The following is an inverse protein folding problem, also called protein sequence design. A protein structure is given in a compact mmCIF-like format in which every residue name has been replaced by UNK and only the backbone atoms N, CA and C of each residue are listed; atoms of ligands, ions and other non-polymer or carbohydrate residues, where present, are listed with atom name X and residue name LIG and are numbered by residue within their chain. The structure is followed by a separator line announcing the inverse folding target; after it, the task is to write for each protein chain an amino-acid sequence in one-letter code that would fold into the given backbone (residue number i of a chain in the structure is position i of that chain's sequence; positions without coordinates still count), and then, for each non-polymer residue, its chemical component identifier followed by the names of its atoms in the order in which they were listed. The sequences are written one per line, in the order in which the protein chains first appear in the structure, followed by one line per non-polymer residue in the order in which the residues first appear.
data_IF_084304534394
#
_entry.id   IF_084304534394
#
_cell.length_a   1.000
_cell.length_b   1.000
_cell.length_c   1.000
_cell.angle_alpha   90.00
_cell.angle_beta   90.00
_cell.angle_gamma   90.00
#
_symmetry.space_group_name_H-M   'P 1'
#
loop_
_entity.id
_entity.type
_entity.pdbx_description
1 polymer ?
#
# COMPACT_ATOMS: atom_id res chain seq x y z
N UNK A 1 0.52 -54.11 -49.93
CA UNK A 1 1.55 -52.79 -50.01
C UNK A 1 0.43 -51.84 -49.02
N UNK A 2 1.62 -51.20 -47.48
CA UNK A 2 1.64 -51.16 -46.36
C UNK A 2 0.66 -49.66 -46.63
N UNK A 3 -0.39 -49.35 -46.78
CA UNK A 3 -0.28 -47.69 -46.56
C UNK A 3 -0.45 -46.48 -45.15
N UNK A 4 0.89 -46.43 -45.43
CA UNK A 4 1.20 -45.50 -44.00
C UNK A 4 0.64 -44.33 -44.30
N UNK A 5 -0.70 -43.82 -43.48
CA UNK A 5 -1.37 -42.61 -43.92
C UNK A 5 -0.72 -41.43 -42.38
N UNK A 6 0.03 -40.40 -42.92
CA UNK A 6 0.70 -39.89 -41.82
C UNK A 6 -0.09 -38.75 -41.13
N UNK A 7 -0.25 -38.97 -39.89
CA UNK A 7 -0.94 -37.64 -39.18
C UNK A 7 -0.22 -36.80 -39.02
N UNK A 8 -0.65 -35.79 -39.51
CA UNK A 8 -0.37 -34.40 -39.35
C UNK A 8 -0.86 -33.87 -38.20
N UNK A 9 0.46 -33.65 -37.10
CA UNK A 9 -0.33 -33.09 -36.01
C UNK A 9 0.21 -31.31 -36.50
N UNK A 10 -0.90 -30.78 -36.31
CA UNK A 10 -1.40 -29.33 -36.51
C UNK A 10 -0.66 -29.40 -34.99
N UNK A 11 0.85 -28.67 -35.40
CA UNK A 11 0.98 -27.76 -34.32
C UNK A 11 0.63 -26.50 -34.68
N UNK A 12 -0.58 -25.97 -33.30
CA UNK A 12 -1.14 -25.21 -33.00
C UNK A 12 -0.16 -23.98 -32.54
N UNK A 13 0.40 -22.96 -34.16
CA UNK A 13 1.41 -22.31 -33.36
C UNK A 13 0.25 -20.66 -32.66
N UNK A 14 0.86 -21.07 -31.26
CA UNK A 14 -0.17 -19.36 -30.72
C UNK A 14 0.68 -18.47 -31.04
N UNK A 15 0.19 -17.59 -31.99
CA UNK A 15 0.78 -16.29 -32.46
C UNK A 15 0.31 -15.58 -31.13
N UNK A 16 1.16 -15.24 -30.19
CA UNK A 16 0.49 -13.96 -29.15
C UNK A 16 -0.51 -12.95 -30.43
N UNK A 17 -1.62 -12.15 -30.05
CA UNK A 17 -2.17 -11.34 -30.55
C UNK A 17 -1.95 -10.30 -29.35
N UNK A 18 -1.80 -9.06 -29.69
CA UNK A 18 -1.64 -7.89 -28.67
C UNK A 18 -2.93 -8.26 -27.85
N UNK A 19 -4.32 -8.56 -27.85
CA UNK A 19 -5.11 -8.57 -27.14
C UNK A 19 -4.94 -9.56 -25.90
N UNK A 20 -4.06 -10.59 -26.40
CA UNK A 20 -3.83 -11.38 -25.26
C UNK A 20 -3.06 -10.93 -24.23
N UNK A 21 -2.03 -10.30 -24.85
CA UNK A 21 -0.89 -10.04 -23.91
C UNK A 21 -1.10 -8.73 -22.95
N UNK A 22 -2.59 -7.62 -23.71
CA UNK A 22 -3.17 -6.81 -22.42
C UNK A 22 -3.90 -7.01 -21.78
N UNK A 23 -4.95 -8.21 -22.12
CA UNK A 23 -5.60 -8.99 -21.25
C UNK A 23 -4.62 -9.33 -19.96
N UNK A 24 -3.78 -10.42 -20.18
CA UNK A 24 -2.68 -11.24 -19.29
C UNK A 24 -2.20 -9.99 -18.74
N UNK A 25 -1.82 -9.00 -19.07
CA UNK A 25 -1.28 -8.12 -18.08
C UNK A 25 -2.24 -7.07 -17.12
N UNK A 26 -3.37 -7.45 -17.44
CA UNK A 26 -3.93 -6.39 -16.81
C UNK A 26 -4.83 -7.57 -15.62
N UNK A 27 -4.42 -8.99 -16.12
CA UNK A 27 -5.03 -9.78 -15.01
C UNK A 27 -3.73 -10.39 -13.64
N UNK A 28 -2.19 -10.17 -14.29
CA UNK A 28 -1.33 -10.29 -13.87
C UNK A 28 -1.11 -8.89 -13.09
N UNK A 29 -1.34 -7.23 -13.09
CA UNK A 29 -1.73 -6.47 -12.58
C UNK A 29 -2.41 -6.46 -11.35
N UNK A 30 -3.95 -7.23 -11.55
CA UNK A 30 -4.87 -7.15 -10.51
C UNK A 30 -4.34 -7.82 -9.44
N UNK A 31 -3.76 -9.41 -9.77
CA UNK A 31 -3.55 -10.11 -8.65
C UNK A 31 -2.56 -9.56 -7.91
N UNK A 32 -1.33 -8.54 -8.76
CA UNK A 32 -0.58 -8.02 -8.01
C UNK A 32 -0.65 -7.15 -6.84
N UNK A 33 -1.91 -6.41 -7.28
CA UNK A 33 -2.48 -5.31 -6.75
C UNK A 33 -2.89 -5.89 -5.41
N UNK A 34 -3.64 -6.76 -5.96
CA UNK A 34 -4.52 -7.75 -4.53
C UNK A 34 -3.34 -7.87 -3.58
N UNK A 35 -2.61 -8.86 -3.90
CA UNK A 35 -1.25 -9.11 -3.14
C UNK A 35 -0.39 -7.72 -1.90
N UNK A 36 -0.66 -7.18 -3.00
CA UNK A 36 -0.11 -5.57 -2.05
C UNK A 36 -1.21 -5.12 -1.25
N UNK A 37 -2.40 -5.10 -1.30
CA UNK A 37 -3.60 -5.42 -0.32
C UNK A 37 -3.43 -5.64 0.64
N UNK A 38 -3.22 -6.93 0.76
CA UNK A 38 -2.77 -8.32 1.75
C UNK A 38 -1.91 -7.70 2.38
N UNK A 39 -0.76 -7.64 1.70
CA UNK A 39 0.70 -7.16 2.50
C UNK A 39 0.58 -5.95 3.43
N UNK A 40 -0.06 -4.85 3.18
CA UNK A 40 -0.50 -3.65 3.45
C UNK A 40 -1.46 -3.86 5.04
N UNK A 41 -2.60 -5.38 4.99
CA UNK A 41 -3.28 -5.11 5.73
C UNK A 41 -2.66 -6.19 6.76
N UNK A 42 -1.39 -6.87 6.51
CA UNK A 42 -0.76 -7.44 7.46
C UNK A 42 0.19 -7.27 8.20
N UNK A 43 0.58 -5.32 7.77
CA UNK A 43 1.41 -4.79 8.29
C UNK A 43 0.25 -4.10 9.52
N UNK A 44 -0.94 -3.84 9.07
CA UNK A 44 -1.69 -3.26 10.41
C UNK A 44 -2.13 -3.98 11.14
N UNK A 45 -2.24 -5.45 11.19
CA UNK A 45 -2.33 -6.55 11.78
C UNK A 45 -0.80 -6.48 12.58
N UNK A 46 0.37 -6.42 12.28
CA UNK A 46 1.47 -6.44 12.87
C UNK A 46 1.91 -5.17 13.73
N UNK A 47 0.90 -4.33 12.98
CA UNK A 47 1.19 -2.57 13.64
C UNK A 47 0.70 -2.75 15.35
N UNK A 48 -0.66 -2.91 14.58
CA UNK A 48 -1.44 -3.87 15.80
C UNK A 48 -1.33 -4.34 17.14
N UNK A 49 -0.58 -5.11 16.76
CA UNK A 49 -0.21 -6.16 18.02
C UNK A 49 1.64 -5.63 18.37
N UNK A 50 1.41 -4.48 18.10
CA UNK A 50 3.10 -4.24 18.20
C UNK A 50 4.41 -5.09 17.98
N UNK A 51 3.98 -5.80 16.83
CA UNK A 51 5.02 -6.65 16.64
C UNK A 51 6.45 -6.01 15.66
N UNK A 52 7.05 -4.82 16.60
CA UNK A 52 7.80 -3.90 15.58
C UNK A 52 8.98 -4.92 14.37
N UNK A 53 9.18 -5.76 15.20
CA UNK A 53 10.41 -6.67 14.35
C UNK A 53 9.57 -7.49 12.69
N UNK A 54 8.51 -8.02 13.15
CA UNK A 54 7.67 -8.37 12.27
C UNK A 54 7.51 -7.38 11.42
N UNK A 55 6.86 -5.98 12.05
CA UNK A 55 6.77 -4.63 10.64
C UNK A 55 7.48 -4.25 10.06
N UNK A 56 9.21 -4.33 10.65
CA UNK A 56 10.12 -3.88 9.74
C UNK A 56 10.59 -4.88 8.73
N UNK A 57 10.30 -6.08 8.72
CA UNK A 57 10.90 -7.05 8.00
C UNK A 57 9.98 -6.55 6.68
N UNK A 58 8.85 -6.32 6.67
CA UNK A 58 8.07 -6.20 5.82
C UNK A 58 8.37 -4.85 5.06
N UNK A 59 9.64 -4.08 5.47
CA UNK A 59 10.31 -2.97 4.80
C UNK A 59 11.42 -3.65 3.84
N UNK A 60 12.32 -3.13 2.55
CA UNK A 60 12.88 -3.38 2.20
C UNK A 60 13.97 -2.75 2.77
N UNK A 61 15.64 -3.08 2.85
CA UNK A 61 16.43 -2.41 3.68
C UNK A 61 16.90 -0.80 3.23
N UNK A 62 16.48 -0.69 2.10
CA UNK A 62 16.58 0.44 0.72
C UNK A 62 15.12 1.52 1.27
N UNK A 63 14.48 1.14 2.11
CA UNK A 63 13.10 1.65 2.50
C UNK A 63 13.81 3.32 2.81
N UNK A 64 12.63 4.06 2.21
CA UNK A 64 12.50 5.56 2.47
C UNK A 64 11.18 5.94 2.91
N UNK A 65 11.31 6.70 4.24
CA UNK A 65 9.91 7.08 4.88
C UNK A 65 9.90 8.54 4.91
N UNK A 66 8.51 9.21 4.16
CA UNK A 66 7.99 10.80 3.76
C UNK A 66 7.58 10.92 5.52
N UNK A 67 7.57 11.33 6.47
CA UNK A 67 6.75 11.51 8.04
C UNK A 67 5.73 12.26 7.59
N UNK A 68 4.22 12.35 8.38
CA UNK A 68 3.55 12.90 8.14
C UNK A 68 3.80 14.48 8.89
N UNK A 69 4.87 14.56 10.07
CA UNK A 69 5.16 16.06 10.73
C UNK A 69 5.97 16.44 9.78
N UNK A 70 6.30 17.74 9.99
CA UNK A 70 7.43 18.84 8.92
C UNK A 70 8.48 18.32 9.80
N UNK A 71 9.45 17.74 8.19
CA UNK A 71 11.13 17.67 8.55
C UNK A 71 11.64 17.84 7.38
N UNK A 72 11.22 18.91 6.80
CA UNK A 72 11.96 19.85 5.86
C UNK A 72 12.04 19.50 4.28
N UNK A 73 10.89 18.48 4.28
CA UNK A 73 10.44 17.84 3.26
C UNK A 73 12.06 17.02 2.57
N UNK A 74 12.35 15.94 3.70
CA UNK A 74 13.57 15.30 3.62
C UNK A 74 13.10 14.01 3.75
N UNK A 75 13.54 12.64 2.72
CA UNK A 75 13.10 11.52 2.92
C UNK A 75 14.37 10.75 4.20
N UNK A 76 13.38 10.13 4.99
CA UNK A 76 14.17 9.32 6.15
C UNK A 76 14.05 8.02 5.98
N UNK A 77 15.39 7.59 6.25
CA UNK A 77 15.65 5.78 6.35
C UNK A 77 14.38 5.02 6.81
N UNK A 78 14.94 4.21 6.71
CA UNK A 78 14.09 3.01 7.40
C UNK A 78 14.14 2.76 9.36
N UNK A 79 15.24 3.06 9.16
CA UNK A 79 15.61 2.91 10.98
C UNK A 79 14.81 4.26 11.81
N UNK A 80 14.88 5.36 10.91
CA UNK A 80 13.73 6.45 11.60
C UNK A 80 12.43 6.09 11.38
N UNK A 81 12.19 5.41 10.58
CA UNK A 81 10.64 4.83 10.67
C UNK A 81 10.29 3.71 11.52
N UNK A 82 11.11 2.84 12.11
CA UNK A 82 10.95 1.85 13.34
C UNK A 82 11.10 2.94 14.27
N UNK A 83 11.95 3.95 14.27
CA UNK A 83 11.88 4.90 15.94
C UNK A 83 10.20 5.39 15.72
N UNK A 84 9.86 6.04 14.95
CA UNK A 84 8.41 6.41 15.38
C UNK A 84 7.70 5.71 15.32
N UNK A 85 7.56 4.65 14.68
CA UNK A 85 6.42 3.66 15.00
C UNK A 85 7.06 2.90 16.16
N UNK A 86 7.84 2.01 17.19
CA UNK A 86 8.47 2.39 18.18
C UNK A 86 7.95 3.13 19.00
N UNK A 87 8.03 4.40 19.17
CA UNK A 87 7.17 5.38 19.98
C UNK A 87 5.98 5.42 19.63
N UNK A 88 5.33 5.06 18.81
CA UNK A 88 3.86 5.23 18.55
C UNK A 88 2.75 4.19 19.02
N UNK A 89 3.99 3.05 19.13
CA UNK A 89 3.65 1.68 19.87
C UNK A 89 3.23 1.77 21.66
N UNK A 90 4.65 2.31 21.96
CA UNK A 90 4.75 2.70 23.18
C UNK A 90 3.92 3.28 23.97
N UNK A 91 3.15 4.88 22.98
CA UNK A 91 2.12 5.36 23.25
C UNK A 91 0.84 5.10 23.48
N UNK A 92 0.35 3.92 22.57
CA UNK A 92 -0.96 3.79 22.10
C UNK A 92 -1.04 2.32 22.17
N UNK A 93 -2.39 1.74 22.81
CA UNK A 93 -3.02 0.61 23.00
C UNK A 93 -3.81 0.72 21.47
N UNK A 94 -4.18 -0.93 21.54
CA UNK A 94 -5.55 -1.31 20.95
C UNK A 94 -5.54 -0.81 19.36
N UNK A 95 -4.18 -0.30 18.80
CA UNK A 95 -4.07 0.09 17.51
C UNK A 95 -5.17 -0.98 16.49
N UNK A 96 -6.23 -0.43 16.01
CA UNK A 96 -6.42 -0.60 14.52
C UNK A 96 -7.04 -0.28 13.65
N UNK A 97 -6.79 -0.48 12.76
CA UNK A 97 -7.26 0.26 11.04
C UNK A 97 -8.23 -0.41 10.36
N UNK A 98 -9.21 0.50 10.15
CA UNK A 98 -9.96 0.61 9.20
C UNK A 98 -10.18 1.17 7.81
N UNK A 99 -10.01 0.26 6.69
CA UNK A 99 -9.88 0.82 5.37
C UNK A 99 -11.40 1.19 4.73
N UNK A 100 -10.98 2.48 4.18
CA UNK A 100 -12.18 3.53 3.32
C UNK A 100 -12.63 4.45 4.21
N UNK A 101 -13.19 5.29 3.64
CA UNK A 101 -13.46 6.29 3.86
C UNK A 101 -15.49 6.95 3.52
N UNK A 102 -15.77 6.71 4.98
CA UNK A 102 -17.45 7.28 5.45
C UNK A 102 -17.35 8.50 4.66
N UNK A 103 -18.16 8.40 3.47
CA UNK A 103 -19.02 9.92 3.41
C UNK A 103 -20.48 10.01 3.49
N UNK A 104 -20.88 11.29 3.21
CA UNK A 104 -22.15 11.59 3.63
C UNK A 104 -23.34 10.52 3.09
N UNK A 105 -24.35 10.43 3.66
CA UNK A 105 -25.42 9.25 3.57
C UNK A 105 -25.22 8.06 3.36
N UNK A 106 -24.20 7.24 3.96
CA UNK A 106 -23.98 6.00 4.57
C UNK A 106 -23.06 5.14 3.27
N UNK A 107 -22.34 6.37 2.35
CA UNK A 107 -21.42 5.43 0.79
C UNK A 107 -20.16 5.61 1.99
N UNK A 108 -19.40 4.49 1.37
CA UNK A 108 -18.34 3.98 2.04
C UNK A 108 -17.01 3.53 0.39
N UNK A 109 -15.92 4.54 0.09
CA UNK A 109 -14.98 4.64 -1.47
C UNK A 109 -14.15 4.11 0.03
N UNK A 110 -13.73 2.64 -0.89
CA UNK A 110 -12.43 1.62 -0.90
C UNK A 110 -11.15 2.30 -0.28
N UNK A 111 -10.52 1.79 0.57
CA UNK A 111 -9.61 1.85 1.21
C UNK A 111 -8.37 1.98 0.10
N UNK A 112 -8.44 0.99 -0.59
CA UNK A 112 -6.94 0.85 -1.82
C UNK A 112 -7.33 1.00 -3.39
N UNK A 113 -6.19 1.74 -3.65
CA UNK A 113 -6.46 2.30 -5.35
C UNK A 113 -4.94 2.06 -5.60
N UNK A 114 -4.89 1.19 -6.80
CA UNK A 114 -3.42 0.97 -7.58
C UNK A 114 -3.33 1.79 -8.70
N UNK A 115 -2.29 2.43 -9.00
CA UNK A 115 -1.44 3.18 -10.20
C UNK A 115 -2.17 4.56 -10.24
N UNK A 116 -2.02 5.38 -11.04
CA UNK A 116 -2.29 6.70 -11.19
C UNK A 116 -2.54 6.18 -13.21
N UNK A 117 -4.03 6.58 -13.11
CA UNK A 117 -4.78 6.56 -14.63
C UNK A 117 -4.83 7.54 -15.30
N UNK A 118 -4.70 8.79 -14.20
CA UNK A 118 -4.83 10.19 -14.83
C UNK A 118 -3.76 11.11 -14.57
N UNK A 119 -3.45 11.73 -14.93
CA UNK A 119 -2.42 12.96 -14.48
C UNK A 119 -2.80 14.74 -14.82
N UNK A 120 -2.88 15.88 -14.29
CA UNK A 120 -3.33 16.99 -14.29
C UNK A 120 -2.52 17.55 -15.47
N UNK A 121 -1.29 17.35 -15.75
CA UNK A 121 -0.72 18.00 -16.64
C UNK A 121 -0.10 17.17 -17.72
N UNK A 122 -1.19 16.11 -18.14
CA UNK A 122 -0.58 15.48 -19.60
C UNK A 122 0.09 14.94 -19.88
N UNK A 123 1.40 14.89 -19.42
CA UNK A 123 3.25 14.77 -19.98
C UNK A 123 3.67 13.11 -19.84
N UNK A 124 3.29 12.51 -21.12
CA UNK A 124 4.04 11.48 -20.99
C UNK A 124 5.43 11.03 -20.51
N UNK A 125 5.94 12.55 -20.23
CA UNK A 125 7.77 12.37 -20.62
C UNK A 125 8.45 12.85 -18.84
N UNK A 126 7.36 12.70 -17.90
CA UNK A 126 8.33 12.58 -17.25
C UNK A 126 8.13 11.66 -16.04
N UNK A 127 9.35 11.25 -14.94
CA UNK A 127 9.61 10.17 -13.95
C UNK A 127 8.01 9.71 -13.40
N UNK A 128 6.50 10.46 -13.44
CA UNK A 128 5.65 10.48 -13.02
C UNK A 128 4.88 9.89 -14.15
N UNK A 129 5.28 8.63 -14.52
CA UNK A 129 4.35 8.17 -15.98
C UNK A 129 3.09 8.13 -15.28
N UNK A 130 1.53 8.18 -15.97
CA UNK A 130 0.28 7.72 -15.77
C UNK A 130 0.70 6.18 -15.41
N UNK A 131 0.97 5.84 -14.40
CA UNK A 131 1.12 3.99 -14.18
C UNK A 131 0.29 3.16 -13.81
N UNK A 132 0.19 1.72 -14.66
CA UNK A 132 -0.97 1.26 -14.37
C UNK A 132 -0.22 -0.05 -12.86
N UNK A 133 0.91 0.38 -12.55
CA UNK A 133 1.68 -0.14 -11.59
C UNK A 133 0.88 -0.29 -10.49
N UNK A 134 0.58 -1.87 -10.35
CA UNK A 134 -0.29 -2.64 -8.82
C UNK A 134 1.06 -2.46 -7.79
N UNK A 135 2.05 -2.05 -7.85
CA UNK A 135 3.31 -1.75 -6.98
C UNK A 135 2.85 -0.43 -6.28
N UNK A 136 2.40 0.32 -6.60
CA UNK A 136 2.14 1.81 -6.61
C UNK A 136 0.83 1.74 -5.57
N UNK A 137 0.73 1.57 -4.72
CA UNK A 137 -0.95 1.80 -3.94
C UNK A 137 -0.86 2.77 -3.47
N UNK A 138 -2.41 3.77 -3.32
CA UNK A 138 -2.88 4.90 -2.40
C UNK A 138 -3.47 4.25 -1.48
N UNK A 139 -3.63 4.40 -0.04
CA UNK A 139 -4.27 3.79 0.79
C UNK A 139 -5.20 4.51 1.84
N UNK A 140 -6.18 4.82 2.16
CA UNK A 140 -7.04 5.36 2.82
C UNK A 140 -7.96 4.57 3.81
N UNK A 141 -7.44 5.66 5.16
CA UNK A 141 -8.44 4.76 6.21
C UNK A 141 -8.60 5.53 7.28
N UNK A 142 -8.67 5.05 8.49
CA UNK A 142 -8.87 5.95 10.27
C UNK A 142 -7.90 4.32 10.46
N UNK A 143 -7.05 5.32 11.58
CA UNK A 143 -6.73 4.12 12.37
C UNK A 143 -7.12 4.88 14.49
N UNK A 144 -7.67 3.96 14.46
CA UNK A 144 -8.27 3.84 15.93
C UNK A 144 -7.41 3.02 16.99
N UNK A 145 -7.11 4.07 18.07
CA UNK A 145 -5.80 3.58 19.58
C UNK A 145 -6.89 3.99 20.76
N UNK A 146 -6.41 3.46 21.85
CA UNK A 146 -6.36 4.01 22.94
C UNK A 146 -4.95 4.77 23.65
N UNK A 147 -4.66 6.25 24.12
CA UNK A 147 -3.64 6.40 24.37
C UNK A 147 -3.74 5.58 25.69
N UNK A 148 -2.32 5.02 25.84
CA UNK A 148 -1.50 4.07 27.36
C UNK A 148 -1.67 4.93 28.63
N UNK A 149 -1.42 5.78 28.62
CA UNK A 149 -1.11 6.73 29.97
C UNK A 149 -2.63 7.77 30.42
N UNK A 150 -3.07 7.65 29.43
CA UNK A 150 -4.43 8.76 29.91
C UNK A 150 -5.61 7.54 29.73
N UNK A 151 -5.84 6.56 29.31
CA UNK A 151 -6.70 5.78 28.81
C UNK A 151 -7.92 6.38 27.56
N UNK A 152 -7.72 7.70 27.01
CA UNK A 152 -8.93 8.54 26.16
C UNK A 152 -8.74 7.72 24.53
N UNK A 153 -9.83 7.64 24.09
CA UNK A 153 -9.82 6.78 23.09
C UNK A 153 -9.20 8.05 21.74
N UNK A 154 -8.35 7.72 20.76
CA UNK A 154 -8.18 8.53 19.70
C UNK A 154 -8.52 8.02 18.29
N UNK A 155 -8.69 8.67 17.39
CA UNK A 155 -9.18 8.88 16.23
C UNK A 155 -8.07 9.83 15.14
N UNK A 156 -7.37 8.49 13.69
CA UNK A 156 -6.46 9.46 12.97
C UNK A 156 -7.23 8.76 11.85
N UNK A 157 -7.51 9.90 10.54
CA UNK A 157 -7.81 9.87 9.04
C UNK A 157 -6.68 10.01 8.81
N UNK A 158 -6.02 8.73 8.30
CA UNK A 158 -4.89 8.19 7.03
C UNK A 158 -5.07 8.11 6.12
N UNK A 159 -3.73 8.77 5.49
CA UNK A 159 -3.57 8.55 3.46
C UNK A 159 -2.08 7.84 3.46
N UNK A 160 -1.92 7.36 2.33
CA UNK A 160 -0.83 7.24 2.28
C UNK A 160 -0.64 6.67 0.97
N UNK A 161 1.06 6.83 0.43
CA UNK A 161 1.17 6.46 -0.83
C UNK A 161 2.05 5.11 -0.77
N UNK A 162 2.48 3.84 -0.92
CA UNK A 162 3.25 2.62 -0.45
C UNK A 162 3.33 2.50 -1.94
N UNK A 163 5.14 2.13 -1.80
CA UNK A 163 5.61 1.21 -2.89
C UNK A 163 6.29 0.09 -3.03
N UNK A 164 5.93 -1.11 -3.58
CA UNK A 164 6.15 -2.47 -3.09
C UNK A 164 7.42 -2.47 -4.20
N UNK A 165 8.28 -3.44 -3.83
CA UNK A 165 8.87 -4.27 -4.83
C UNK A 165 8.47 -5.50 -5.38
N UNK A 166 8.86 -6.07 -6.30
CA UNK A 166 8.50 -7.59 -6.80
C UNK A 166 8.57 -8.58 -6.03
N UNK A 167 9.55 -8.09 -4.49
CA UNK A 167 9.35 -9.39 -3.59
C UNK A 167 8.28 -9.00 -2.58
N UNK A 168 6.93 -8.10 -2.68
CA UNK A 168 6.12 -7.52 -1.71
C UNK A 168 7.00 -6.75 -0.61
N UNK A 169 7.80 -6.19 -0.47
CA UNK A 169 8.60 -5.53 0.39
C UNK A 169 8.12 -4.24 0.28
N UNK A 170 8.11 -2.81 1.22
CA UNK A 170 7.53 -1.64 0.82
C UNK A 170 9.03 -0.82 0.75
N UNK A 171 9.21 -0.25 -0.18
CA UNK A 171 10.66 0.20 -0.62
C UNK A 171 10.12 1.86 -0.48
N UNK A 172 9.26 2.45 -0.43
CA UNK A 172 8.96 3.57 -0.17
C UNK A 172 7.47 3.93 0.75
N UNK A 173 7.47 4.72 1.96
CA UNK A 173 6.13 4.53 2.71
C UNK A 173 6.03 6.02 3.11
N UNK A 174 4.48 6.93 2.21
CA UNK A 174 4.77 8.11 2.28
C UNK A 174 3.29 8.06 3.00
N UNK A 175 3.20 8.73 4.49
CA UNK A 175 1.80 8.93 5.06
C UNK A 175 1.59 10.45 5.89
N UNK A 176 0.41 10.45 5.56
CA UNK A 176 -0.35 12.08 5.60
C UNK A 176 -1.47 11.96 7.19
N UNK A 177 -1.22 12.37 8.14
CA UNK A 177 -2.67 12.32 9.19
C UNK A 177 -2.52 13.68 9.99
N UNK A 178 -3.34 13.91 10.77
CA UNK A 178 -3.29 15.02 11.72
C UNK A 178 -2.42 14.72 12.95
N UNK A 179 -1.07 14.85 13.04
CA UNK A 179 -0.41 14.51 14.01
C UNK A 179 -0.68 15.85 15.26
N UNK A 180 -0.55 17.18 15.33
CA UNK A 180 -1.30 17.44 16.66
C UNK A 180 -3.15 17.20 16.86
N UNK A 181 -3.58 16.75 15.75
CA UNK A 181 -4.98 16.34 16.40
C UNK A 181 -5.22 14.96 17.16
N UNK A 182 -4.31 14.13 17.25
CA UNK A 182 -4.22 13.27 18.54
C UNK A 182 -3.92 14.03 19.74
N UNK A 183 -2.80 14.99 19.70
CA UNK A 183 -2.45 15.63 21.24
C UNK A 183 -4.05 16.55 21.71
N UNK A 184 -4.47 16.92 20.53
CA UNK A 184 -6.05 17.29 20.92
C UNK A 184 -7.05 16.76 22.05
N UNK A 185 -7.44 15.66 21.09
CA UNK A 185 -8.53 14.45 21.61
C UNK A 185 -7.62 13.71 23.18
N UNK A 186 -6.59 13.66 23.29
CA UNK A 186 -5.40 13.16 24.51
C UNK A 186 -6.33 13.68 25.64
N UNK A 187 -5.86 15.58 25.23
CA UNK A 187 -6.73 16.67 26.81
C UNK A 187 -7.41 17.22 26.37
N UNK A 188 -8.88 16.23 25.54
CA UNK A 188 -10.19 16.92 26.32
C UNK A 188 -10.99 15.87 26.73
#
# INVERSE_FOLDING_TARGET
MRKFLFITISAVLISCTNEVKEELNAVNNEATFQQNVENFMEFTKRFGNEDIEGVMDMFADSALWSPPEFNSYEWMPKDSLMGAMSNYMNSFDELTFTPGINLPEGNVVDGFWGGSRYRSDGAENTSSLSSASPNNIRVYGTWSSVHSETGKQTYSKWYAIINFNERGKIIRFNDWFNVDGLEVQINQ
#
